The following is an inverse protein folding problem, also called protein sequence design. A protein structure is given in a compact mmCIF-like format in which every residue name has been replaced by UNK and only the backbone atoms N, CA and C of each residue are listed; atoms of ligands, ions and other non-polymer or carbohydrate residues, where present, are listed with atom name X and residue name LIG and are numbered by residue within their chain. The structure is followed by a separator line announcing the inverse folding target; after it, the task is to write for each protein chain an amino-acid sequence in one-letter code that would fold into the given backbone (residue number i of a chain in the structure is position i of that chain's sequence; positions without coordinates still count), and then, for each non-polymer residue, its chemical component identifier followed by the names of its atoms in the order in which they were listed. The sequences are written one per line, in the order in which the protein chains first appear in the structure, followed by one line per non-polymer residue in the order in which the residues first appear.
data_IF_293548188276
#
_entry.id   IF_293548188276
#
_cell.length_a   1.000
_cell.length_b   1.000
_cell.length_c   1.000
_cell.angle_alpha   90.00
_cell.angle_beta   90.00
_cell.angle_gamma   90.00
#
_symmetry.space_group_name_H-M   'P 1'
#
loop_
_entity.id
_entity.type
_entity.pdbx_description
1 polymer ?
#
# COMPACT_ATOMS: atom_id res chain seq x y z
N UNK A 1 2.11 5.66 12.08
CA UNK A 1 0.79 5.09 11.89
C UNK A 1 0.01 5.68 11.18
N UNK A 2 -0.82 4.88 10.49
CA UNK A 2 -1.79 5.26 9.08
C UNK A 2 -2.50 4.04 9.25
N UNK A 3 -3.74 3.98 8.76
CA UNK A 3 -4.85 2.82 8.48
C UNK A 3 -4.42 2.21 6.61
N UNK A 4 -4.65 1.11 6.54
CA UNK A 4 -4.60 0.23 5.11
C UNK A 4 -5.94 0.43 4.88
N UNK A 5 -6.01 0.22 3.64
CA UNK A 5 -7.22 -0.17 2.92
C UNK A 5 -6.76 -1.28 1.53
N UNK A 6 -7.26 -2.60 1.62
CA UNK A 6 -7.19 -3.93 0.71
C UNK A 6 -7.85 -4.72 0.34
N UNK A 7 -7.72 -5.44 -0.54
CA UNK A 7 -8.87 -6.17 -1.46
C UNK A 7 -9.48 -7.32 -0.04
N UNK A 8 -10.55 -8.01 -0.73
CA UNK A 8 -10.84 -9.00 -0.01
C UNK A 8 -10.12 -10.30 0.67
N UNK A 9 -10.29 -11.28 1.82
CA UNK A 9 -9.55 -12.55 1.24
C UNK A 9 -9.85 -13.27 0.33
N UNK A 10 -9.26 -14.38 -0.43
CA UNK A 10 -9.80 -15.16 -0.70
C UNK A 10 -8.74 -16.47 -1.01
N UNK A 11 -9.18 -17.70 -0.70
CA UNK A 11 -8.44 -18.47 -0.93
C UNK A 11 -7.64 -19.18 -2.43
N UNK A 12 -8.49 -18.59 -3.37
CA UNK A 12 -7.80 -18.60 -5.25
C UNK A 12 -8.01 -16.74 -5.10
N UNK A 13 -6.29 -16.60 -5.62
CA UNK A 13 -6.28 -15.38 -5.82
C UNK A 13 -7.08 -15.40 -7.40
N UNK A 14 -7.45 -13.96 -7.48
CA UNK A 14 -8.38 -13.07 -8.08
C UNK A 14 -7.70 -11.79 -8.39
N UNK A 15 -6.77 -11.83 -9.45
CA UNK A 15 -6.14 -10.34 -9.71
C UNK A 15 -6.81 -9.07 -9.35
N UNK A 16 -6.71 -8.01 -8.71
CA UNK A 16 -7.76 -7.03 -8.12
C UNK A 16 -8.51 -7.20 -7.11
N UNK A 17 -8.94 -8.40 -6.61
CA UNK A 17 -9.88 -8.74 -5.82
C UNK A 17 -9.46 -9.60 -4.74
N UNK A 18 -7.98 -9.67 -4.53
CA UNK A 18 -7.61 -10.61 -3.16
C UNK A 18 -6.37 -9.76 -2.69
N UNK A 19 -6.82 -9.79 -1.30
CA UNK A 19 -5.89 -9.49 -0.25
C UNK A 19 -4.25 -10.27 -0.23
N UNK A 20 -3.01 -8.88 0.37
CA UNK A 20 -1.64 -9.57 0.23
C UNK A 20 -2.15 -10.55 1.70
N UNK A 21 -1.59 -11.80 1.11
CA UNK A 21 -1.20 -12.76 2.38
C UNK A 21 -0.36 -12.52 3.66
N UNK A 22 -0.63 -12.52 4.44
CA UNK A 22 -0.27 -12.21 5.83
C UNK A 22 1.31 -12.33 6.12
N UNK A 23 2.18 -11.59 6.55
CA UNK A 23 3.40 -12.65 6.34
C UNK A 23 4.53 -10.66 6.64
N UNK A 24 5.66 -11.08 7.10
CA UNK A 24 6.67 -10.23 6.23
C UNK A 24 7.50 -9.88 5.42
N UNK A 25 6.74 -8.86 4.69
CA UNK A 25 7.96 -8.78 3.14
C UNK A 25 9.21 -7.48 3.61
N UNK A 26 9.89 -8.05 2.31
CA UNK A 26 11.07 -6.54 2.48
C UNK A 26 9.88 -5.39 1.46
N UNK A 27 10.71 -4.11 1.26
CA UNK A 27 10.43 -3.41 0.91
C UNK A 27 11.55 -2.98 -0.14
N UNK A 28 11.14 -2.44 -1.26
CA UNK A 28 12.09 -1.21 -2.37
C UNK A 28 11.30 -0.63 -2.90
N UNK A 29 12.47 0.11 -3.79
CA UNK A 29 11.98 0.92 -4.54
C UNK A 29 11.97 0.85 -6.07
N UNK A 30 10.71 1.12 -6.54
CA UNK A 30 10.30 0.74 -8.01
C UNK A 30 10.64 2.02 -9.00
N UNK A 31 11.13 2.00 -10.20
CA UNK A 31 11.63 3.29 -10.37
C UNK A 31 10.89 3.15 -11.88
N UNK A 32 9.68 2.99 -12.23
CA UNK A 32 9.66 2.71 -13.85
C UNK A 32 7.79 2.08 -13.53
N UNK A 33 7.02 2.61 -14.64
CA UNK A 33 5.62 2.54 -14.75
C UNK A 33 4.73 2.83 -14.46
N UNK A 34 3.69 2.88 -14.56
CA UNK A 34 2.60 3.59 -15.14
C UNK A 34 2.05 4.74 -13.41
N UNK A 35 2.20 4.18 -12.42
CA UNK A 35 2.37 4.89 -11.31
C UNK A 35 3.55 5.92 -10.90
N UNK A 36 4.56 5.17 -11.22
CA UNK A 36 6.10 5.74 -11.06
C UNK A 36 5.99 7.37 -11.68
N UNK A 37 5.36 6.95 -13.09
CA UNK A 37 5.71 8.17 -14.12
C UNK A 37 4.55 9.10 -13.11
N UNK A 38 3.24 8.68 -13.10
CA UNK A 38 2.45 9.50 -12.57
C UNK A 38 2.79 10.40 -11.11
N UNK A 39 3.38 9.59 -10.50
CA UNK A 39 3.43 10.22 -8.94
C UNK A 39 5.07 10.72 -8.99
N UNK A 40 5.95 10.57 -9.96
CA UNK A 40 7.07 11.78 -10.30
C UNK A 40 6.29 13.24 -10.37
N UNK A 41 5.33 13.63 -11.10
CA UNK A 41 4.63 15.00 -11.38
C UNK A 41 3.57 15.12 -9.99
N UNK A 42 3.15 14.10 -8.83
CA UNK A 42 2.17 14.78 -8.46
C UNK A 42 2.96 14.71 -7.12
N UNK A 43 3.99 14.12 -7.12
CA UNK A 43 4.77 14.23 -5.50
C UNK A 43 6.59 14.22 -6.03
N UNK A 44 6.80 15.79 -6.91
CA UNK A 44 7.48 15.48 -7.41
C UNK A 44 9.02 16.27 -6.87
N UNK A 45 8.82 16.82 -5.17
CA UNK A 45 9.55 17.38 -4.31
C UNK A 45 10.13 16.01 -3.68
N UNK A 46 9.62 14.78 -3.60
CA UNK A 46 9.77 13.86 -2.74
C UNK A 46 10.08 12.52 -3.40
N UNK A 47 9.43 12.35 -4.77
CA UNK A 47 9.57 11.05 -4.96
C UNK A 47 10.51 10.72 -5.87
N UNK A 48 11.41 9.22 -5.63
CA UNK A 48 11.91 8.72 -5.65
C UNK A 48 12.21 7.08 -6.35
N UNK A 49 10.50 6.66 -6.97
CA UNK A 49 10.56 5.48 -6.67
C UNK A 49 9.11 4.75 -5.88
N UNK A 50 8.37 3.65 -6.55
CA UNK A 50 6.96 3.82 -5.50
C UNK A 50 7.71 2.60 -4.72
N UNK A 51 7.24 2.58 -3.46
CA UNK A 51 7.32 1.55 -2.51
C UNK A 51 6.76 0.26 -3.32
N UNK A 52 7.71 -0.42 -3.06
CA UNK A 52 6.75 -2.10 -3.35
C UNK A 52 7.15 -2.88 -2.19
N UNK A 53 6.13 -3.69 -1.85
CA UNK A 53 6.57 -4.91 -1.25
C UNK A 53 7.26 -6.03 -2.48
N UNK A 54 8.09 -6.53 -1.98
CA UNK A 54 8.78 -7.73 -2.94
C UNK A 54 8.96 -8.90 -2.39
N UNK A 55 8.75 -9.88 -3.19
CA UNK A 55 8.86 -11.67 -3.22
C UNK A 55 7.14 -11.47 -2.50
N UNK A 56 6.50 -11.31 -2.79
CA UNK A 56 4.87 -11.97 -2.07
C UNK A 56 4.70 -12.60 -3.29
N UNK A 57 4.37 -13.85 -2.36
CA UNK A 57 3.71 -15.35 -3.80
C UNK A 57 2.75 -14.85 -4.01
N UNK A 58 2.74 -15.78 -5.42
CA UNK A 58 1.50 -15.46 -6.41
C UNK A 58 1.47 -13.90 -6.98
N UNK A 59 1.81 -12.79 -6.46
CA UNK A 59 1.38 -11.61 -6.46
C UNK A 59 3.16 -10.81 -7.47
N UNK A 60 2.78 -9.61 -7.76
CA UNK A 60 3.78 -8.58 -8.23
C UNK A 60 2.76 -7.33 -8.40
N UNK A 61 4.44 -6.23 -8.54
CA UNK A 61 3.69 -4.74 -8.45
C UNK A 61 2.75 -4.77 -7.38
N UNK A 62 3.46 -4.92 -6.26
CA UNK A 62 2.43 -4.32 -5.13
C UNK A 62 2.81 -3.46 -4.07
N UNK A 63 2.21 -2.02 -4.56
CA UNK A 63 3.06 -0.86 -4.51
C UNK A 63 2.01 -0.26 -3.05
N UNK A 64 2.83 0.66 -2.20
CA UNK A 64 2.13 1.59 -1.06
C UNK A 64 2.06 2.99 -1.87
N UNK A 65 0.47 3.31 -1.91
CA UNK A 65 -0.16 4.56 -2.72
C UNK A 65 -1.28 5.24 -2.21
N UNK A 66 -1.75 6.25 -2.76
CA UNK A 66 -2.51 6.89 -2.53
C UNK A 66 -4.29 6.17 -2.81
N UNK A 67 -5.10 6.44 -2.27
CA UNK A 67 -6.16 5.91 -2.79
C UNK A 67 -7.42 5.89 -1.63
N UNK A 68 -8.79 6.03 -1.77
CA UNK A 68 -9.95 6.41 -1.33
C UNK A 68 -10.64 5.29 -0.75
N UNK A 69 -11.02 4.82 -1.83
CA UNK A 69 -12.33 3.31 -2.12
C UNK A 69 -11.16 1.82 -2.59
N UNK A 70 -11.92 0.98 -2.34
CA UNK A 70 -11.67 -0.51 -2.95
C UNK A 70 -11.23 -0.55 -4.50
N UNK A 71 -12.11 0.44 -4.93
CA UNK A 71 -12.10 0.20 -6.51
C UNK A 71 -10.58 1.24 -6.84
N UNK A 72 -9.57 2.06 -5.59
CA UNK A 72 -8.46 2.31 -6.09
C UNK A 72 -7.31 1.22 -5.65
N UNK A 73 -7.77 0.36 -5.29
CA UNK A 73 -6.79 -0.82 -4.52
C UNK A 73 -5.84 -1.79 -5.73
N UNK A 74 -6.84 -2.01 -6.69
CA UNK A 74 -6.26 -2.87 -7.83
C UNK A 74 -5.19 -3.94 -7.38
N UNK A 75 -5.60 -4.55 -6.04
CA UNK A 75 -4.34 -5.42 -5.57
C UNK A 75 -3.13 -4.73 -4.94
N UNK A 76 -3.39 -3.37 -4.53
CA UNK A 76 -2.11 -2.71 -3.77
C UNK A 76 -2.51 -1.72 -2.59
N UNK A 77 -1.82 -1.79 -1.79
CA UNK A 77 -2.06 -1.15 -0.41
C UNK A 77 -2.20 0.14 -0.67
N UNK A 78 -3.73 0.90 -0.50
CA UNK A 78 -4.03 1.94 -0.38
C UNK A 78 -3.58 2.74 1.30
N UNK A 79 -3.20 3.80 1.83
CA UNK A 79 -2.88 4.19 2.82
C UNK A 79 -3.55 5.53 3.55
N UNK A 80 -4.45 5.80 4.80
CA UNK A 80 -4.83 7.01 4.93
C UNK A 80 -4.34 7.23 6.51
N UNK A 81 -5.00 8.58 6.73
CA UNK A 81 -5.23 8.91 8.44
C UNK A 81 -6.52 8.43 9.04
N UNK A 82 -7.58 8.17 8.30
CA UNK A 82 -9.03 7.78 9.01
C UNK A 82 -9.65 6.62 8.56
N UNK A 83 -10.52 5.83 8.81
CA UNK A 83 -10.86 5.05 8.26
C UNK A 83 -12.41 5.14 8.29
N UNK A 84 -13.31 4.89 7.80
CA UNK A 84 -14.68 4.36 7.87
C UNK A 84 -14.88 3.06 8.64
N UNK A 85 -16.02 2.51 9.65
CA UNK A 85 -16.25 1.62 9.89
C UNK A 85 -17.13 0.40 8.91
N UNK A 86 -16.39 -0.59 8.46
CA UNK A 86 -17.09 -1.50 7.70
C UNK A 86 -17.95 -2.44 7.88
N UNK A 87 -18.74 -2.68 9.58
CA UNK A 87 -19.75 -3.32 10.52
C UNK A 87 -20.89 -1.67 9.74
N UNK A 88 -20.60 -0.61 9.79
CA UNK A 88 -21.52 0.28 9.24
C UNK A 88 -21.97 0.58 7.51
N UNK A 89 -20.65 0.52 7.16
CA UNK A 89 -21.23 0.88 5.47
C UNK A 89 -20.35 -0.20 4.76
N UNK A 90 -20.84 -0.67 3.84
CA UNK A 90 -20.15 -1.86 2.70
C UNK A 90 -19.09 -1.56 2.39
N UNK A 91 -19.04 -0.70 1.96
CA UNK A 91 -17.79 -0.27 1.11
C UNK A 91 -16.98 0.53 1.90
N UNK A 92 -15.60 -0.34 2.14
CA UNK A 92 -14.15 0.67 2.90
C UNK A 92 -14.19 1.57 2.20
N UNK A 93 -13.58 2.79 3.19
CA UNK A 93 -13.57 4.04 3.20
C UNK A 93 -12.42 4.46 3.97
N UNK A 94 -10.83 4.75 3.40
CA UNK A 94 -10.00 5.43 3.73
C UNK A 94 -9.91 7.08 3.57
N UNK A 95 -9.76 8.13 4.81
CA UNK A 95 -9.63 9.40 4.11
C UNK A 95 -7.85 9.69 4.49
N UNK A 96 -8.00 10.90 4.17
CA UNK A 96 -6.77 11.98 4.39
C UNK A 96 -5.49 10.95 3.53
N UNK A 97 -5.40 10.07 2.39
CA UNK A 97 -4.77 8.90 1.99
C UNK A 97 -3.50 10.41 1.15
N UNK A 98 -3.35 11.33 0.99
CA UNK A 98 -2.19 12.07 0.36
C UNK A 98 -1.22 12.64 1.44
N UNK A 99 -1.86 12.86 2.63
CA UNK A 99 -1.18 13.11 4.10
C UNK A 99 -0.35 12.25 4.60
N UNK A 100 -1.06 11.14 4.53
CA UNK A 100 -0.83 9.77 5.22
C UNK A 100 0.88 8.92 4.48
N UNK A 101 0.37 8.96 2.87
CA UNK A 101 1.48 8.74 2.23
C UNK A 101 3.05 10.03 1.99
N UNK A 102 2.36 10.82 2.00
CA UNK A 102 3.79 11.97 2.34
C UNK A 102 4.19 11.80 3.39
N UNK A 103 3.76 11.78 4.53
CA UNK A 103 4.30 11.26 5.94
C UNK A 103 5.26 9.90 5.86
N UNK A 104 4.26 8.45 5.85
CA UNK A 104 5.22 7.46 5.78
C UNK A 104 6.21 7.16 4.70
N UNK A 105 6.02 7.86 3.46
CA UNK A 105 6.75 7.40 2.30
C UNK A 105 8.12 8.40 2.14
N UNK A 106 8.23 9.64 2.51
CA UNK A 106 9.64 10.10 2.67
C UNK A 106 10.69 9.50 3.85
N UNK A 107 9.90 8.83 5.13
CA UNK A 107 10.69 7.94 6.07
C UNK A 107 11.38 6.68 5.51
N UNK A 108 10.28 6.53 4.64
CA UNK A 108 10.59 5.12 4.27
C UNK A 108 11.67 4.80 2.86
N UNK A 109 11.28 5.59 1.90
CA UNK A 109 12.06 6.04 0.53
C UNK A 109 13.33 6.09 1.24
N UNK A 110 13.65 7.11 2.37
CA UNK A 110 15.20 7.50 3.05
C UNK A 110 15.51 6.63 3.10
N UNK A 111 15.14 5.73 4.23
CA UNK A 111 15.78 4.65 5.08
C UNK A 111 15.88 3.34 4.13
N UNK A 112 15.36 3.45 2.79
CA UNK A 112 15.53 2.32 1.93
C UNK A 112 17.19 2.66 0.34
N UNK A 113 16.82 4.12 0.67
CA UNK A 113 18.07 4.41 -0.06
C UNK A 113 19.31 4.72 0.91
N UNK A 114 19.12 4.73 2.07
CA UNK A 114 20.63 4.83 3.10
C UNK A 114 20.68 3.26 2.79
N UNK A 115 20.18 2.56 2.03
CA UNK A 115 20.85 0.94 2.51
C UNK A 115 20.33 0.45 3.46
N UNK A 116 19.11 0.87 4.11
CA UNK A 116 18.80 0.08 5.47
C UNK A 116 17.62 -1.14 4.75
N UNK A 117 17.73 -2.09 5.69
CA UNK A 117 16.79 -3.23 5.07
C UNK A 117 15.10 -2.66 6.16
N UNK A 118 14.19 -2.44 5.14
CA UNK A 118 13.13 -2.20 5.73
C UNK A 118 11.98 -3.04 5.10
N UNK A 119 11.44 -3.61 6.08
CA UNK A 119 10.42 -4.76 6.19
C UNK A 119 8.51 -4.21 6.39
N UNK A 120 7.59 -4.43 6.08
CA UNK A 120 6.37 -4.36 6.33
C UNK A 120 5.92 -5.96 6.87
N UNK A 121 5.08 -5.45 8.14
CA UNK A 121 4.66 -7.03 8.35
C UNK A 121 2.66 -6.89 8.12
N UNK A 122 2.27 -7.45 7.49
CA UNK A 122 1.10 -8.01 6.98
C UNK A 122 0.74 -8.93 8.34
N UNK A 123 -0.77 -8.51 9.15
CA UNK A 123 -1.28 -9.15 9.80
C UNK A 123 -2.46 -9.74 9.60
N UNK A 124 -3.62 -10.86 9.90
CA UNK A 124 -4.64 -11.53 10.18
C UNK A 124 -5.30 -10.96 10.88
N UNK A 125 -5.58 -9.80 11.20
CA UNK A 125 -6.40 -9.26 12.58
C UNK A 125 -7.96 -9.81 12.75
N UNK A 126 -8.06 -11.12 12.42
CA UNK A 126 -9.61 -11.86 12.81
C UNK A 126 -9.59 -11.19 14.42
N UNK A 127 -10.79 -10.30 14.69
CA UNK A 127 -11.07 -9.91 16.24
C UNK A 127 -11.93 -11.04 16.58
N UNK A 128 -12.42 -11.96 17.13
CA UNK A 128 -13.15 -12.51 17.49
C UNK A 128 -14.02 -12.18 18.75
#
# INVERSE_FOLDING_TARGET
MCYTLEDEPRDVKVKHETCIPAGEYTLGLKTHGRLHDKYQYRFADIHNGMIELLDVPNFTNILIHCGNTDNDTSGCLLVGDTQENNNIKESGFIGKSTIAYFRIYKAISEAIMSGEHCTINITDDVFI
#
